data_IF_420061219239
#
_entry.id   IF_420061219239
#
_cell.length_a   1.000
_cell.length_b   1.000
_cell.length_c   1.000
_cell.angle_alpha   90.00
_cell.angle_beta   90.00
_cell.angle_gamma   90.00
#
_symmetry.space_group_name_H-M   'P 1'
#
loop_
_entity.id
_entity.type
_entity.pdbx_description
1 polymer ?
#
# COMPACT_ATOMS: atom_id res chain seq x y z
N UNK A 1 57.12 11.55 -77.31
CA UNK A 1 58.47 10.99 -76.68
C UNK A 1 58.49 11.79 -75.41
N UNK A 2 57.42 11.00 -74.23
CA UNK A 2 57.35 11.33 -72.85
C UNK A 2 57.99 10.19 -71.96
N UNK A 3 58.92 10.11 -71.06
CA UNK A 3 59.08 8.81 -70.01
C UNK A 3 58.22 9.11 -68.50
N UNK A 4 57.83 7.95 -68.72
CA UNK A 4 56.79 8.04 -67.33
C UNK A 4 57.89 7.92 -66.49
N UNK A 5 57.82 8.72 -64.91
CA UNK A 5 59.03 8.57 -64.13
C UNK A 5 57.85 7.31 -63.35
N UNK A 6 59.00 6.57 -62.32
CA UNK A 6 58.67 5.05 -61.55
C UNK A 6 58.16 5.36 -60.87
N UNK A 7 57.07 4.31 -60.20
CA UNK A 7 56.25 3.95 -58.90
C UNK A 7 57.45 3.36 -58.26
N UNK A 8 58.63 3.71 -57.55
CA UNK A 8 58.61 2.31 -56.73
C UNK A 8 59.41 3.31 -55.00
N UNK A 9 58.14 3.81 -54.63
CA UNK A 9 58.43 5.06 -53.00
C UNK A 9 57.62 4.58 -52.05
N UNK A 10 56.75 3.45 -52.19
CA UNK A 10 55.49 3.49 -51.42
C UNK A 10 55.41 2.07 -50.66
N UNK A 11 56.43 0.93 -51.16
CA UNK A 11 56.55 -0.04 -49.99
C UNK A 11 57.07 -0.41 -49.05
N UNK A 12 58.54 0.74 -48.50
CA UNK A 12 59.01 0.19 -47.76
C UNK A 12 58.70 0.89 -46.26
N UNK A 13 57.80 1.42 -46.59
CA UNK A 13 57.61 2.40 -45.05
C UNK A 13 56.86 1.50 -44.12
N UNK A 14 55.94 0.54 -44.76
CA UNK A 14 54.85 -0.17 -44.05
C UNK A 14 55.67 -1.52 -43.55
N UNK A 15 57.01 -1.86 -43.48
CA UNK A 15 57.35 -3.02 -42.59
C UNK A 15 58.87 -2.24 -41.82
N UNK A 16 58.46 -1.00 -41.05
CA UNK A 16 59.93 -0.41 -40.36
C UNK A 16 59.07 -0.27 -39.08
N UNK A 17 59.94 0.04 -38.02
CA UNK A 17 59.09 -0.35 -36.93
C UNK A 17 59.07 1.28 -36.65
N UNK A 18 57.84 1.89 -36.19
CA UNK A 18 57.18 3.33 -36.22
C UNK A 18 57.96 4.39 -35.13
N UNK A 19 58.74 3.55 -34.12
CA UNK A 19 59.55 4.35 -32.99
C UNK A 19 61.43 4.74 -33.76
N UNK A 20 61.81 3.59 -33.94
CA UNK A 20 63.13 3.48 -34.36
C UNK A 20 63.40 3.47 -35.73
N UNK A 21 62.56 3.38 -36.41
CA UNK A 21 62.84 2.91 -38.64
C UNK A 21 63.38 1.80 -38.93
N UNK A 22 64.08 0.75 -37.67
CA UNK A 22 64.30 -0.94 -37.75
C UNK A 22 63.40 -1.61 -39.06
N UNK A 23 64.00 -2.15 -39.51
CA UNK A 23 63.50 -3.56 -40.33
C UNK A 23 62.99 -4.97 -39.52
N UNK A 24 63.41 -4.63 -38.65
CA UNK A 24 63.26 -6.07 -37.55
C UNK A 24 62.01 -5.52 -37.02
N UNK A 25 60.71 -6.25 -37.26
CA UNK A 25 59.17 -5.48 -36.69
C UNK A 25 58.77 -7.24 -36.22
N UNK A 26 58.06 -7.46 -35.22
CA UNK A 26 57.36 -8.71 -34.83
C UNK A 26 56.23 -8.54 -34.86
N UNK A 27 55.87 -8.93 -35.71
CA UNK A 27 54.56 -9.68 -36.55
C UNK A 27 53.77 -10.28 -35.82
N UNK A 28 52.43 -9.95 -35.91
CA UNK A 28 51.06 -10.57 -35.08
C UNK A 28 50.95 -9.56 -33.75
N UNK A 29 50.84 -8.15 -33.74
CA UNK A 29 50.50 -7.19 -32.99
C UNK A 29 50.33 -5.86 -33.90
N UNK A 30 48.86 -5.37 -33.07
CA UNK A 30 48.28 -4.04 -33.64
C UNK A 30 49.46 -3.40 -34.51
N UNK A 31 50.61 -2.91 -33.29
CA UNK A 31 51.39 -2.13 -33.89
C UNK A 31 52.99 -2.58 -34.12
N UNK A 32 53.29 -2.52 -35.57
CA UNK A 32 54.58 -2.01 -35.96
C UNK A 32 55.69 -1.72 -35.40
N UNK A 33 56.18 -2.70 -33.69
CA UNK A 33 57.21 -2.09 -33.18
C UNK A 33 58.81 -3.82 -33.59
N UNK A 34 59.63 -2.94 -33.38
CA UNK A 34 60.58 -4.06 -32.98
C UNK A 34 60.66 -4.46 -31.73
N UNK A 35 61.37 -5.29 -31.31
CA UNK A 35 61.37 -6.10 -30.05
C UNK A 35 61.72 -5.52 -29.47
N UNK A 36 62.83 -4.73 -29.11
CA UNK A 36 63.66 -3.43 -28.26
C UNK A 36 63.05 -2.09 -28.23
N UNK A 37 62.34 -1.48 -29.03
CA UNK A 37 60.75 -0.73 -29.11
C UNK A 37 59.64 -1.04 -28.19
N UNK A 38 59.32 -2.35 -28.27
CA UNK A 38 58.30 -2.64 -27.43
C UNK A 38 58.53 -2.96 -26.09
N UNK A 39 59.82 -3.53 -25.79
CA UNK A 39 60.22 -3.52 -24.24
C UNK A 39 60.38 -2.54 -23.48
N UNK A 40 61.00 -1.44 -23.96
CA UNK A 40 61.66 0.01 -23.88
C UNK A 40 59.63 0.71 -23.38
N UNK A 41 59.08 0.11 -23.98
CA UNK A 41 57.36 0.78 -24.35
C UNK A 41 56.42 0.00 -22.76
N UNK A 42 57.15 -1.13 -22.96
CA UNK A 42 56.56 -1.97 -21.48
C UNK A 42 56.71 -1.67 -20.07
N UNK A 43 58.38 -1.36 -20.58
CA UNK A 43 59.25 -0.89 -19.20
C UNK A 43 58.81 0.54 -18.79
N UNK A 44 58.09 1.52 -19.80
CA UNK A 44 57.99 2.69 -19.52
C UNK A 44 56.53 2.74 -17.90
N UNK A 45 57.16 3.59 -16.86
CA UNK A 45 56.24 3.41 -15.65
C UNK A 45 54.89 4.03 -15.93
N UNK A 46 53.79 3.75 -15.69
CA UNK A 46 52.69 4.77 -15.87
C UNK A 46 52.89 5.74 -15.22
N UNK A 47 52.25 7.16 -15.68
CA UNK A 47 52.23 7.98 -15.04
C UNK A 47 51.38 7.81 -13.99
N UNK A 48 51.96 9.03 -12.52
CA UNK A 48 51.46 8.97 -11.86
C UNK A 48 49.91 8.83 -11.38
N UNK A 49 49.36 10.17 -11.96
CA UNK A 49 48.29 10.82 -12.60
C UNK A 49 47.28 9.35 -13.19
N UNK A 50 47.52 8.75 -14.01
CA UNK A 50 47.05 8.15 -14.78
C UNK A 50 46.43 6.69 -13.78
N UNK A 51 47.28 6.03 -12.62
CA UNK A 51 46.97 5.56 -11.41
C UNK A 51 46.54 6.05 -10.53
N UNK A 52 46.29 7.29 -10.40
CA UNK A 52 45.59 8.44 -9.38
C UNK A 52 43.90 8.47 -9.74
N UNK A 53 43.72 8.56 -11.20
CA UNK A 53 42.50 8.52 -11.88
C UNK A 53 41.51 7.08 -12.00
N UNK A 54 42.46 6.18 -12.52
CA UNK A 54 42.26 4.15 -12.66
C UNK A 54 41.97 4.10 -11.26
N UNK A 55 43.01 4.35 -10.49
CA UNK A 55 42.11 3.75 -8.76
C UNK A 55 40.54 4.56 -8.56
N UNK A 56 40.90 6.14 -8.76
CA UNK A 56 39.31 6.83 -8.13
C UNK A 56 38.29 6.10 -9.02
N UNK A 57 38.47 5.79 -10.55
CA UNK A 57 37.06 5.30 -11.55
C UNK A 57 37.19 3.94 -10.94
N UNK A 58 37.98 3.14 -10.25
CA UNK A 58 37.78 1.89 -9.23
C UNK A 58 36.98 1.73 -8.26
N UNK A 59 37.23 3.27 -7.28
CA UNK A 59 36.58 3.38 -6.30
C UNK A 59 34.94 4.05 -6.32
N UNK A 60 34.67 4.79 -7.43
CA UNK A 60 32.92 4.79 -7.74
C UNK A 60 32.73 3.85 -8.48
N UNK A 61 33.31 2.53 -9.16
CA UNK A 61 32.55 1.60 -9.67
C UNK A 61 32.48 0.37 -8.45
N UNK A 62 33.43 0.65 -7.84
CA UNK A 62 32.94 -0.27 -6.37
C UNK A 62 31.96 0.37 -5.73
N UNK A 63 31.78 1.63 -5.31
CA UNK A 63 30.75 2.46 -4.59
C UNK A 63 29.61 2.17 -5.47
N UNK A 64 29.56 2.07 -6.63
CA UNK A 64 28.25 2.10 -7.40
C UNK A 64 27.70 0.55 -7.75
N UNK A 65 28.89 -0.27 -7.39
CA UNK A 65 28.33 -1.67 -7.20
C UNK A 65 27.67 -2.10 -6.01
N UNK A 66 28.20 -1.68 -4.52
CA UNK A 66 28.14 -1.82 -3.43
C UNK A 66 26.44 -1.04 -3.20
N UNK A 67 26.04 -0.13 -4.13
CA UNK A 67 24.73 0.38 -4.37
C UNK A 67 23.46 -0.41 -4.70
N UNK A 68 23.89 -0.43 -5.93
CA UNK A 68 23.06 -1.33 -6.83
C UNK A 68 22.09 -2.29 -6.44
N UNK A 69 22.57 -3.17 -5.96
CA UNK A 69 21.69 -3.93 -5.24
C UNK A 69 20.57 -3.13 -4.83
N UNK A 70 20.54 -2.32 -3.67
CA UNK A 70 19.61 -2.03 -2.77
C UNK A 70 18.95 -1.11 -4.04
N UNK A 71 19.37 -0.13 -5.01
CA UNK A 71 18.80 0.26 -6.21
C UNK A 71 17.57 -0.48 -6.94
N UNK A 72 18.47 -1.68 -7.18
CA UNK A 72 17.67 -2.78 -8.08
C UNK A 72 16.15 -3.41 -7.03
N UNK A 73 16.57 -3.34 -5.98
CA UNK A 73 15.72 -3.88 -5.07
C UNK A 73 14.41 -2.98 -4.72
N UNK A 74 14.83 -1.82 -4.51
CA UNK A 74 13.93 -0.78 -4.70
C UNK A 74 13.24 -0.19 -5.78
N UNK A 75 13.68 -0.39 -6.88
CA UNK A 75 13.03 -0.16 -7.87
C UNK A 75 11.96 -1.43 -8.53
N UNK A 76 12.66 -2.32 -7.94
CA UNK A 76 11.61 -4.04 -8.22
C UNK A 76 10.16 -3.94 -7.34
N UNK A 77 10.52 -3.28 -6.24
CA UNK A 77 9.32 -3.31 -5.15
C UNK A 77 8.63 -1.97 -5.64
N UNK A 78 9.25 -0.74 -5.90
CA UNK A 78 7.94 0.28 -6.52
C UNK A 78 7.54 -0.13 -7.82
N UNK A 79 7.66 -1.00 -8.46
CA UNK A 79 7.16 -1.60 -10.15
C UNK A 79 6.05 -2.23 -9.40
N UNK A 80 6.24 -3.59 -8.46
CA UNK A 80 5.50 -4.39 -8.07
C UNK A 80 4.75 -3.41 -7.30
N UNK A 81 4.69 -2.93 -6.23
CA UNK A 81 4.12 -1.64 -5.58
C UNK A 81 2.32 -1.27 -6.67
N UNK A 82 3.56 -0.66 -7.67
CA UNK A 82 2.45 -0.02 -8.52
C UNK A 82 1.41 -0.70 -9.66
N UNK A 83 1.97 -1.96 -9.94
CA UNK A 83 1.06 -3.29 -10.21
C UNK A 83 0.18 -3.47 -9.65
N UNK A 84 0.39 -3.64 -8.04
CA UNK A 84 -0.51 -4.05 -7.23
C UNK A 84 -2.02 -2.93 -6.97
N UNK A 85 -1.20 -1.82 -6.93
CA UNK A 85 -1.88 -0.67 -7.05
C UNK A 85 -3.22 -0.71 -7.95
N UNK A 86 -2.73 -0.99 -9.61
CA UNK A 86 -3.30 -1.01 -10.71
C UNK A 86 -4.91 -2.18 -9.93
N UNK A 87 -4.45 -3.38 -9.77
CA UNK A 87 -5.06 -4.55 -9.50
C UNK A 87 -5.86 -4.10 -8.11
N UNK A 88 -6.03 -3.06 -7.65
CA UNK A 88 -6.61 -2.66 -6.00
C UNK A 88 -6.43 -3.24 -5.28
N UNK A 89 -5.15 -3.81 -5.48
CA UNK A 89 -4.59 -4.66 -3.91
C UNK A 89 -3.87 -3.92 -3.03
N UNK A 90 -4.61 -3.14 -2.30
CA UNK A 90 -3.99 -1.71 -1.50
C UNK A 90 -2.91 -2.25 -0.40
N UNK A 91 -3.03 -3.20 0.11
CA UNK A 91 -2.18 -3.66 1.24
C UNK A 91 -0.67 -4.19 0.43
N UNK A 92 -1.27 -5.05 -0.64
CA UNK A 92 0.22 -5.58 -1.21
C UNK A 92 0.84 -4.41 -1.64
N UNK A 93 0.63 -3.24 -2.01
CA UNK A 93 0.94 -2.43 -3.21
C UNK A 93 1.76 -1.31 -1.45
N UNK A 94 0.90 -1.03 -0.43
CA UNK A 94 1.78 -0.91 0.60
C UNK A 94 3.24 -1.36 0.87
N UNK A 95 3.06 -2.46 1.45
CA UNK A 95 3.74 -3.53 1.47
C UNK A 95 5.10 -3.50 0.54
N UNK A 96 4.91 -3.08 -0.75
CA UNK A 96 6.06 -2.77 -1.39
C UNK A 96 6.93 -1.59 -1.71
N UNK A 97 5.91 -0.49 -1.45
CA UNK A 97 6.03 0.63 -1.30
C UNK A 97 6.94 1.29 -0.09
N UNK A 98 6.25 0.80 1.31
CA UNK A 98 7.23 0.90 2.13
C UNK A 98 8.46 0.02 2.12
N UNK A 99 8.78 -0.93 1.47
CA UNK A 99 10.61 -1.26 1.43
C UNK A 99 10.98 -0.49 0.82
N UNK A 100 10.36 0.18 -0.46
CA UNK A 100 10.87 1.10 -1.16
C UNK A 100 11.38 2.59 -0.33
N UNK A 101 10.36 2.91 0.54
CA UNK A 101 10.72 3.64 1.05
C UNK A 101 11.77 3.42 2.63
N UNK A 102 11.66 2.58 2.56
CA UNK A 102 12.69 2.22 3.71
C UNK A 102 14.38 1.95 3.45
N UNK A 103 14.39 1.86 1.76
CA UNK A 103 15.95 1.71 0.92
C UNK A 103 16.08 3.45 0.88
N UNK A 104 14.81 4.10 0.09
CA UNK A 104 14.88 5.37 -0.14
C UNK A 104 13.85 6.33 0.69
N UNK A 105 14.73 6.87 1.96
CA UNK A 105 13.33 7.75 3.00
C UNK A 105 13.79 8.86 2.66
N UNK A 106 14.19 9.39 1.35
CA UNK A 106 14.06 11.12 1.04
C UNK A 106 13.39 10.94 -0.63
N UNK A 107 13.10 9.61 -1.07
CA UNK A 107 12.30 9.36 -2.23
C UNK A 107 10.96 10.35 -2.52
N UNK A 108 10.58 11.40 -2.59
CA UNK A 108 9.52 11.95 -2.50
C UNK A 108 8.14 11.03 -3.13
N UNK A 109 8.75 10.59 -4.50
CA UNK A 109 7.90 9.72 -5.28
C UNK A 109 7.20 8.38 -4.17
N UNK A 110 8.08 7.87 -3.74
CA UNK A 110 8.14 6.71 -2.98
C UNK A 110 7.04 6.78 -1.76
N UNK A 111 7.30 8.21 -1.22
CA UNK A 111 6.69 8.35 -0.04
C UNK A 111 5.15 8.77 -0.37
N UNK A 112 5.44 9.77 -1.39
CA UNK A 112 3.63 9.76 -1.97
C UNK A 112 3.04 8.90 -2.15
N UNK A 113 3.38 7.27 -2.87
CA UNK A 113 2.94 6.47 -3.02
C UNK A 113 2.62 5.47 -1.83
N UNK A 114 3.45 5.76 -0.91
CA UNK A 114 3.26 4.90 0.90
C UNK A 114 2.03 6.16 1.48
N UNK A 115 2.12 7.27 1.15
CA UNK A 115 0.99 8.39 2.40
C UNK A 115 -0.25 7.34 1.57
N UNK A 116 -0.58 7.74 0.03
CA UNK A 116 -1.37 7.25 -0.91
C UNK A 116 -2.10 5.32 -0.16
N UNK A 117 -1.46 4.97 -0.14
CA UNK A 117 -1.22 3.66 -0.04
C UNK A 117 -2.04 3.35 1.43
N UNK A 118 -1.12 4.31 2.50
CA UNK A 118 -2.07 4.39 3.94
C UNK A 118 -3.08 4.92 4.29
N UNK A 119 -3.38 6.02 3.36
CA UNK A 119 -5.27 6.54 3.07
C UNK A 119 -5.38 5.32 2.96
N UNK A 120 -5.82 5.11 1.79
CA UNK A 120 -6.41 3.92 1.18
C UNK A 120 -7.01 2.47 2.08
N UNK A 121 -5.53 2.21 3.24
CA UNK A 121 -5.89 1.50 4.02
C UNK A 121 -6.25 1.56 5.56
N UNK A 122 -6.87 2.93 5.53
CA UNK A 122 -7.16 3.32 6.69
C UNK A 122 -5.81 3.31 7.68
N UNK A 123 -4.61 3.20 7.40
CA UNK A 123 -4.03 3.97 8.59
C UNK A 123 -3.47 5.12 8.72
N UNK A 124 -4.95 5.77 9.60
CA UNK A 124 -4.32 7.27 9.59
C UNK A 124 -3.41 7.83 9.78
N UNK A 125 -2.89 7.79 10.66
CA UNK A 125 -1.52 7.97 11.71
C UNK A 125 -0.09 7.89 10.95
N UNK A 126 -0.34 6.95 10.18
CA UNK A 126 1.18 6.90 9.60
C UNK A 126 0.77 7.45 7.82
N UNK A 127 -0.58 8.08 7.42
CA UNK A 127 -0.69 8.73 6.23
C UNK A 127 -0.12 9.92 6.81
N UNK A 128 -0.96 10.42 7.92
CA UNK A 128 -0.56 11.78 8.23
C UNK A 128 0.77 11.89 8.75
N UNK A 129 1.53 11.48 9.18
CA UNK A 129 3.06 11.29 8.89
C UNK A 129 3.97 11.41 8.00
N UNK A 130 3.87 10.51 7.10
CA UNK A 130 4.57 10.37 5.63
C UNK A 130 3.73 12.07 4.43
N UNK A 131 2.40 12.07 4.98
CA UNK A 131 1.98 13.49 4.48
C UNK A 131 3.16 14.69 5.08
N UNK A 132 3.09 14.43 5.87
CA UNK A 132 4.35 16.16 7.01
C UNK A 132 5.52 15.82 6.20
N UNK A 133 5.91 14.66 6.04
CA UNK A 133 7.59 14.45 5.31
C UNK A 133 7.14 14.43 3.92
N UNK A 134 6.29 15.07 3.27
CA UNK A 134 6.33 15.26 1.70
C UNK A 134 6.27 16.72 1.68
N UNK A 135 5.47 17.12 2.58
CA UNK A 135 4.56 18.47 2.64
C UNK A 135 5.59 19.52 1.94
N UNK A 136 5.01 20.18 1.12
CA UNK A 136 6.42 21.46 0.64
C UNK A 136 7.38 20.76 -0.34
N UNK A 137 7.47 19.43 -0.92
CA UNK A 137 8.57 19.13 -1.61
C UNK A 137 7.97 19.40 -2.94
N UNK A 138 9.08 19.20 -3.86
CA UNK A 138 8.81 19.51 -5.48
C UNK A 138 8.69 17.84 -5.38
N UNK A 139 7.17 17.53 -6.57
CA UNK A 139 7.06 16.45 -7.04
C UNK A 139 6.77 16.38 -8.21
N UNK A 140 8.28 15.85 -9.42
CA UNK A 140 8.07 15.82 -10.48
C UNK A 140 6.82 15.46 -12.00
N UNK A 141 6.38 14.14 -10.89
CA UNK A 141 5.31 13.31 -11.48
C UNK A 141 3.97 13.94 -11.03
N UNK A 142 3.35 14.69 -12.62
CA UNK A 142 2.59 15.54 -12.34
C UNK A 142 1.25 14.73 -12.11
N UNK A 143 1.24 12.94 -12.89
CA UNK A 143 -0.26 12.61 -12.21
C UNK A 143 0.23 11.91 -10.96
N UNK A 144 1.06 11.70 -10.27
CA UNK A 144 1.15 10.97 -9.09
C UNK A 144 1.30 12.40 -7.71
N UNK A 145 1.54 13.42 -8.17
CA UNK A 145 0.76 14.87 -7.76
C UNK A 145 -0.84 15.12 -7.57
N UNK A 146 -1.58 14.45 -8.53
CA UNK A 146 -2.78 14.96 -8.68
C UNK A 146 -3.22 13.67 -7.84
N UNK A 147 -3.01 12.50 -7.58
CA UNK A 147 -3.08 11.46 -7.21
C UNK A 147 -3.33 11.71 -5.30
N UNK A 148 -1.71 12.39 -5.39
CA UNK A 148 -2.18 12.72 -3.62
C UNK A 148 -3.00 13.52 -3.16
N UNK A 149 -3.11 14.90 -4.35
CA UNK A 149 -3.84 16.27 -4.05
C UNK A 149 -5.62 15.09 -3.68
N UNK A 150 -5.94 14.80 -4.67
CA UNK A 150 -7.03 13.80 -4.59
C UNK A 150 -7.43 12.89 -3.40
N UNK A 151 -6.21 12.40 -3.45
CA UNK A 151 -6.29 11.43 -1.90
C UNK A 151 -6.78 12.53 -0.45
N UNK A 152 -5.84 13.79 -0.75
CA UNK A 152 -6.04 14.61 0.23
C UNK A 152 -7.56 15.40 0.42
N UNK A 153 -7.66 15.71 -0.74
CA UNK A 153 -9.30 15.89 -0.56
C UNK A 153 -10.18 14.94 -0.16
N UNK A 154 -9.97 13.61 -0.81
CA UNK A 154 -11.11 12.24 -0.12
C UNK A 154 -10.61 12.46 1.47
N UNK A 155 -9.73 12.52 2.18
CA UNK A 155 -9.61 12.31 3.15
C UNK A 155 -10.15 13.40 3.76
N UNK A 156 -9.85 14.48 3.10
CA UNK A 156 -10.51 16.00 4.15
C UNK A 156 -11.89 15.80 3.66
N UNK A 157 -12.96 15.57 3.09
CA UNK A 157 -14.08 14.88 3.16
C UNK A 157 -14.88 13.66 3.59
N UNK A 158 -13.75 12.65 4.48
CA UNK A 158 -14.16 11.99 5.26
C UNK A 158 -13.94 12.00 6.92
N UNK A 159 -13.07 13.32 6.91
CA UNK A 159 -12.43 13.28 8.20
C UNK A 159 -13.24 14.91 8.72
N UNK A 160 -13.54 15.49 7.94
CA UNK A 160 -14.08 16.70 8.48
C UNK A 160 -14.84 16.58 9.32
N UNK A 161 -14.56 16.24 10.59
CA UNK A 161 -16.05 15.97 11.61
C UNK A 161 -16.64 17.53 12.35
N UNK A 162 -17.23 18.02 12.42
CA UNK A 162 -17.88 19.50 12.77
C UNK A 162 -17.80 19.18 14.44
N UNK A 163 -17.84 20.20 14.61
CA UNK A 163 -17.39 20.06 16.40
C UNK A 163 -18.50 19.30 17.10
N UNK A 164 -19.42 19.99 16.62
CA UNK A 164 -20.96 19.50 17.37
C UNK A 164 -21.21 18.16 17.55
N UNK A 165 -20.64 17.26 16.01
CA UNK A 165 -20.63 16.10 16.09
C UNK A 165 -19.69 15.21 17.18
N UNK A 166 -18.42 15.59 16.73
CA UNK A 166 -17.03 15.30 17.58
C UNK A 166 -17.67 15.43 18.73
N UNK A 167 -18.46 16.22 19.26
CA UNK A 167 -18.88 16.55 21.34
C UNK A 167 -20.04 15.15 21.32
N UNK A 168 -20.93 15.03 20.18
CA UNK A 168 -21.84 13.65 20.48
C UNK A 168 -20.95 12.30 20.28
N UNK A 169 -19.74 12.22 19.54
CA UNK A 169 -19.21 10.75 19.52
C UNK A 169 -18.30 10.89 20.83
N UNK A 170 -17.84 11.92 21.44
CA UNK A 170 -16.55 11.32 22.50
C UNK A 170 -17.67 11.15 23.33
N UNK A 171 -18.74 11.41 23.65
CA UNK A 171 -19.66 10.96 24.64
C UNK A 171 -20.95 10.05 24.38
N UNK A 172 -20.42 9.50 23.67
CA UNK A 172 -21.30 8.21 23.19
C UNK A 172 -21.03 6.85 23.92
N UNK A 173 -19.81 6.66 24.49
CA UNK A 173 -19.19 5.76 25.56
C UNK A 173 -20.18 6.08 27.27
N UNK A 174 -20.26 7.19 27.10
CA UNK A 174 -21.02 7.41 28.73
C UNK A 174 -22.42 7.59 28.09
N UNK A 175 -22.95 7.91 27.39
CA UNK A 175 -24.66 8.14 27.27
C UNK A 175 -25.20 7.00 26.36
N UNK A 176 -26.62 6.54 27.51
CA UNK A 176 -27.50 5.57 26.57
C UNK A 176 -27.13 5.58 25.25
N UNK A 177 -27.84 4.49 24.45
CA UNK A 177 -27.60 4.29 23.18
C UNK A 177 -29.13 5.51 22.19
N UNK A 178 -30.12 4.87 23.58
CA UNK A 178 -31.43 6.34 23.37
C UNK A 178 -30.63 7.45 23.30
N UNK A 179 -30.07 7.84 24.22
CA UNK A 179 -29.29 9.43 24.11
C UNK A 179 -29.07 9.79 22.82
N UNK A 180 -27.49 8.74 22.73
CA UNK A 180 -26.82 9.35 21.39
C UNK A 180 -27.67 9.00 20.15
N UNK A 181 -28.80 8.40 20.10
CA UNK A 181 -29.83 8.51 18.84
C UNK A 181 -30.19 9.51 18.82
N UNK A 182 -31.18 10.34 19.55
CA UNK A 182 -31.73 11.22 19.82
C UNK A 182 -30.68 12.54 19.95
N UNK A 183 -29.70 12.97 19.93
CA UNK A 183 -28.37 13.50 19.41
C UNK A 183 -28.03 13.49 18.45
N UNK A 184 -28.15 12.70 17.58
CA UNK A 184 -27.30 12.43 16.58
C UNK A 184 -28.84 12.82 15.42
N UNK A 185 -29.92 12.04 15.79
CA UNK A 185 -31.05 12.85 14.85
C UNK A 185 -31.16 14.35 15.44
N UNK A 186 -31.15 14.61 16.35
CA UNK A 186 -31.26 16.22 15.84
C UNK A 186 -30.25 17.18 15.14
N UNK A 187 -29.16 16.57 15.65
CA UNK A 187 -27.21 17.02 14.60
C UNK A 187 -28.16 16.84 12.98
N UNK A 188 -28.30 15.86 12.55
CA UNK A 188 -29.06 15.60 11.09
C UNK A 188 -30.00 16.24 10.43
N UNK A 189 -30.73 17.20 11.35
CA UNK A 189 -31.67 17.95 11.28
C UNK A 189 -31.16 19.41 10.90
N UNK A 190 -30.53 19.41 11.54
CA UNK A 190 -30.03 21.27 11.52
C UNK A 190 -28.47 20.72 10.53
N UNK A 191 -27.65 19.55 10.13
CA UNK A 191 -27.24 19.36 9.30
C UNK A 191 -27.37 18.13 8.03
N UNK A 192 -28.33 18.35 7.25
CA UNK A 192 -28.50 17.48 6.48
C UNK A 192 -28.08 16.97 5.18
N UNK A 193 -26.57 18.40 5.58
CA UNK A 193 -25.87 17.83 3.92
C UNK A 193 -24.39 16.68 4.39
N UNK A 194 -24.52 16.42 5.71
CA UNK A 194 -23.54 15.78 6.36
C UNK A 194 -23.19 14.64 6.91
N UNK A 195 -22.84 13.58 5.93
CA UNK A 195 -22.24 12.86 5.34
C UNK A 195 -21.77 12.11 6.27
N UNK A 196 -21.38 12.38 7.40
CA UNK A 196 -20.92 12.07 8.56
C UNK A 196 -21.90 11.37 9.82
N UNK A 197 -22.51 12.77 9.74
CA UNK A 197 -23.78 12.82 10.64
C UNK A 197 -25.11 11.46 10.05
N UNK A 198 -25.01 11.64 9.09
CA UNK A 198 -25.91 10.68 8.39
C UNK A 198 -25.53 8.66 9.14
N UNK A 199 -24.08 8.79 8.26
CA UNK A 199 -23.56 7.30 8.91
C UNK A 199 -23.15 7.65 10.40
N UNK A 200 -22.97 8.32 11.05
CA UNK A 200 -23.38 7.91 13.04
C UNK A 200 -25.02 7.64 13.47
N UNK A 201 -25.65 8.44 12.43
CA UNK A 201 -27.26 7.97 12.90
C UNK A 201 -27.60 6.70 12.43
N UNK A 202 -27.05 6.25 11.15
CA UNK A 202 -27.14 4.93 10.95
C UNK A 202 -26.45 4.14 11.79
N UNK A 203 -25.25 4.43 12.55
CA UNK A 203 -24.50 3.24 13.56
C UNK A 203 -25.75 3.46 14.61
N UNK A 204 -26.10 4.16 15.22
CA UNK A 204 -26.97 4.47 16.03
C UNK A 204 -28.28 4.29 16.14
N UNK A 205 -28.71 3.82 15.10
CA UNK A 205 -30.17 3.00 14.31
C UNK A 205 -30.00 1.19 14.53
N UNK A 206 -28.69 1.34 13.80
CA UNK A 206 -28.30 -0.25 13.98
C UNK A 206 -28.17 -0.69 15.52
N UNK A 207 -27.15 0.06 16.37
CA UNK A 207 -27.23 -0.71 17.60
C UNK A 207 -28.43 -0.12 18.90
N UNK A 208 -29.61 -0.07 18.08
CA UNK A 208 -30.77 -0.04 18.46
C UNK A 208 -31.77 -0.29 17.96
N UNK A 209 -31.58 -1.73 17.23
CA UNK A 209 -31.75 -2.42 16.29
C UNK A 209 -33.09 -1.85 15.30
N UNK A 210 -32.95 -0.54 15.21
CA UNK A 210 -33.65 -0.16 14.12
C UNK A 210 -32.94 -0.58 12.38
N UNK A 211 -32.88 -2.21 11.74
CA UNK A 211 -32.31 -1.91 11.10
C UNK A 211 -32.51 -1.58 9.58
N UNK A 212 -33.75 -1.13 8.92
CA UNK A 212 -34.29 -0.44 8.29
C UNK A 212 -34.23 1.01 8.32
N UNK A 213 -33.98 1.76 9.13
CA UNK A 213 -33.84 3.09 10.06
C UNK A 213 -32.10 3.77 9.80
N UNK A 214 -31.45 2.54 9.90
CA UNK A 214 -30.36 2.31 10.14
C UNK A 214 -29.37 2.46 8.47
N UNK A 215 -30.23 1.43 7.79
CA UNK A 215 -30.00 1.16 6.19
C UNK A 215 -30.05 2.64 5.63
N UNK A 216 -31.31 3.06 5.76
CA UNK A 216 -31.57 4.15 4.84
C UNK A 216 -31.17 5.49 5.32
N UNK A 217 -29.70 5.70 6.40
CA UNK A 217 -29.12 6.83 6.92
C UNK A 217 -28.05 6.47 6.41
N UNK A 218 -27.39 5.12 6.37
CA UNK A 218 -25.98 4.65 5.67
C UNK A 218 -26.60 5.13 3.96
N UNK A 219 -27.50 4.72 3.59
CA UNK A 219 -27.49 5.13 1.80
C UNK A 219 -27.74 6.61 1.99
N UNK A 220 -28.37 7.62 2.39
CA UNK A 220 -28.29 9.18 2.96
C UNK A 220 -26.95 9.59 2.80
N UNK A 221 -26.04 8.96 3.60
CA UNK A 221 -24.33 9.01 3.77
C UNK A 221 -23.40 8.93 2.48
N UNK A 222 -24.08 8.05 1.50
CA UNK A 222 -23.33 7.24 0.74
C UNK A 222 -23.75 8.49 -0.93
N UNK A 223 -25.28 8.89 -0.16
CA UNK A 223 -25.53 9.38 -1.57
C UNK A 223 -24.61 11.21 -1.06
N UNK A 224 -24.26 11.69 -0.09
CA UNK A 224 -23.53 13.05 0.02
C UNK A 224 -21.96 12.55 0.06
N UNK A 225 -21.78 11.60 0.26
CA UNK A 225 -20.24 10.79 -0.39
C UNK A 225 -19.75 9.84 -0.57
N UNK A 226 -20.12 9.44 -1.86
CA UNK A 226 -19.57 8.14 -2.17
C UNK A 226 -18.59 7.48 -1.65
N UNK A 227 -17.21 8.51 -1.87
CA UNK A 227 -16.32 7.82 -1.14
C UNK A 227 -16.35 6.74 0.54
N UNK A 228 -17.29 7.49 0.88
CA UNK A 228 -17.31 6.57 2.76
C UNK A 228 -17.98 5.21 2.37
N UNK A 229 -16.97 4.39 2.69
CA UNK A 229 -17.03 3.20 1.67
C UNK A 229 -17.42 1.82 3.07
N UNK A 230 -17.02 2.81 4.63
CA UNK A 230 -17.67 2.31 5.49
C UNK A 230 -18.72 2.25 5.64
N UNK A 231 -19.30 3.10 5.16
CA UNK A 231 -21.22 3.03 4.80
C UNK A 231 -21.75 2.00 4.34
N UNK A 232 -21.04 1.42 2.88
CA UNK A 232 -21.66 0.40 2.51
C UNK A 232 -21.49 -0.65 2.79
N UNK A 233 -20.24 -0.77 4.03
CA UNK A 233 -20.49 -2.32 5.11
C UNK A 233 -21.69 -2.07 6.24
N UNK A 234 -22.06 -1.15 6.81
CA UNK A 234 -23.12 -0.32 6.94
C UNK A 234 -24.38 -0.70 6.53
N UNK A 235 -24.47 -1.09 5.48
CA UNK A 235 -25.88 -0.96 4.08
C UNK A 235 -26.11 -2.34 4.61
N UNK A 236 -24.85 -3.12 3.82
CA UNK A 236 -24.46 -4.62 3.97
C UNK A 236 -24.98 -5.30 5.42
N UNK A 237 -24.54 -4.54 6.49
CA UNK A 237 -24.66 -4.94 8.16
C UNK A 237 -26.30 -5.05 8.14
N UNK A 238 -27.17 -4.13 8.01
CA UNK A 238 -28.27 -3.88 7.98
C UNK A 238 -29.10 -4.83 7.02
N UNK A 239 -29.19 -5.12 5.82
CA UNK A 239 -29.82 -5.69 4.81
C UNK A 239 -29.21 -7.43 5.12
N UNK A 240 -27.95 -8.10 6.18
CA UNK A 240 -27.95 -9.28 6.76
C UNK A 240 -28.93 -9.28 7.65
N UNK A 241 -29.25 -8.12 8.65
CA UNK A 241 -30.23 -8.96 10.04
C UNK A 241 -31.56 -8.52 9.42
N UNK A 242 -32.10 -7.50 8.84
CA UNK A 242 -33.01 -7.82 8.03
C UNK A 242 -33.55 -8.98 6.43
N UNK A 243 -32.19 -9.96 6.69
CA UNK A 243 -32.27 -11.16 6.06
C UNK A 243 -32.73 -11.19 4.36
N UNK A 244 -31.82 -9.69 3.80
CA UNK A 244 -31.39 -9.95 2.59
C UNK A 244 -30.31 -10.06 2.51
N UNK A 245 -30.01 -11.44 2.56
CA UNK A 245 -28.58 -11.62 2.19
C UNK A 245 -27.72 -11.32 0.76
N UNK A 246 -28.67 -11.31 -0.47
CA UNK A 246 -27.92 -11.62 -1.70
C UNK A 246 -27.84 -9.75 -1.68
N UNK A 247 -28.53 -8.88 -1.67
CA UNK A 247 -28.11 -7.42 -1.02
C UNK A 247 -27.35 -6.49 -0.30
N UNK A 248 -27.13 -7.75 0.54
CA UNK A 248 -25.54 -7.75 1.55
C UNK A 248 -24.60 -7.76 0.63
N UNK A 249 -24.15 -8.97 0.03
CA UNK A 249 -23.16 -9.38 -0.92
C UNK A 249 -22.98 -8.08 -1.35
N UNK A 250 -24.19 -7.66 -2.13
CA UNK A 250 -23.83 -6.79 -3.59
C UNK A 250 -23.07 -5.58 -2.80
N UNK A 251 -24.00 -4.43 -1.79
CA UNK A 251 -22.79 -3.98 -0.99
C UNK A 251 -21.61 -4.21 -0.58
N UNK A 252 -20.82 -5.33 -0.13
CA UNK A 252 -20.14 -5.64 0.60
C UNK A 252 -18.65 -5.89 -0.97
N UNK A 253 -19.37 -6.22 -2.12
CA UNK A 253 -18.58 -6.93 -3.44
C UNK A 253 -18.53 -5.12 -4.04
N UNK A 254 -19.12 -3.98 -3.42
CA UNK A 254 -18.78 -2.54 -4.08
C UNK A 254 -17.59 -2.15 -3.39
N UNK A 255 -17.40 -2.62 -2.24
CA UNK A 255 -16.27 -2.34 -1.27
C UNK A 255 -14.89 -2.98 -2.12
N UNK A 256 -15.12 -4.29 -2.42
CA UNK A 256 -14.31 -4.95 -2.85
C UNK A 256 -13.74 -4.35 -4.51
N UNK A 257 -14.64 -4.40 -5.19
CA UNK A 257 -14.06 -3.85 -6.59
C UNK A 257 -13.44 -2.38 -6.21
N UNK A 258 -13.40 -1.47 -5.19
CA UNK A 258 -12.54 -0.23 -5.40
C UNK A 258 -11.60 -0.75 -4.03
N UNK A 259 -11.53 -2.07 -3.18
CA UNK A 259 -10.09 -2.59 -2.49
C UNK A 259 -10.54 -4.06 -2.33
N UNK A 260 -9.63 -4.32 -3.34
CA UNK A 260 -9.34 -6.20 -3.48
C UNK A 260 -9.06 -6.59 -2.41
N UNK A 261 -8.48 -5.87 -1.38
CA UNK A 261 -7.62 -6.83 -0.01
C UNK A 261 -8.62 -5.79 1.32
N UNK A 262 -9.94 -5.44 0.81
CA UNK A 262 -10.30 -4.67 1.82
C UNK A 262 -10.85 -5.96 3.05
N UNK A 263 -10.08 -5.92 4.09
CA UNK A 263 -10.07 -6.58 5.90
C UNK A 263 -11.50 -6.77 5.58
N UNK A 264 -12.08 -5.76 5.99
CA UNK A 264 -13.24 -5.53 6.76
C UNK A 264 -14.36 -5.86 5.85
N UNK A 265 -14.53 -6.21 4.69
CA UNK A 265 -15.42 -6.53 3.81
C UNK A 265 -15.41 -7.77 3.47
N UNK A 266 -14.12 -8.50 3.42
CA UNK A 266 -13.89 -10.11 3.62
C UNK A 266 -14.01 -10.70 5.11
N UNK A 267 -14.24 -9.43 6.47
CA UNK A 267 -14.67 -10.03 7.68
C UNK A 267 -16.46 -9.90 7.53
N UNK A 268 -16.92 -8.92 6.87
CA UNK A 268 -18.17 -9.00 6.91
C UNK A 268 -18.79 -9.51 5.89
N UNK A 269 -17.72 -10.58 5.09
CA UNK A 269 -18.89 -11.49 4.17
C UNK A 269 -18.65 -13.04 4.78
N UNK A 270 -17.68 -12.92 5.47
CA UNK A 270 -17.55 -13.90 6.32
C UNK A 270 -18.85 -14.05 7.62
N UNK A 271 -19.25 -12.97 8.18
CA UNK A 271 -20.60 -12.72 8.83
C UNK A 271 -21.62 -12.76 8.32
N UNK A 272 -21.56 -12.73 6.69
CA UNK A 272 -23.03 -12.64 5.84
C UNK A 272 -23.06 -14.04 5.56
N UNK A 273 -21.78 -15.04 5.57
CA UNK A 273 -22.19 -16.13 5.29
C UNK A 273 -22.33 -17.42 6.43
N UNK A 274 -21.95 -16.55 7.93
CA UNK A 274 -22.54 -17.65 9.20
C UNK A 274 -23.80 -17.48 9.29
N UNK A 275 -24.46 -16.18 8.45
CA UNK A 275 -26.07 -16.06 8.29
C UNK A 275 -26.62 -17.01 7.53
N UNK A 276 -25.85 -17.40 6.63
CA UNK A 276 -26.63 -18.30 5.79
C UNK A 276 -26.07 -19.58 5.94
N UNK A 277 -25.97 -20.05 7.99
CA UNK A 277 -25.27 -21.16 8.23
C UNK A 277 -24.01 -22.05 7.51
N UNK A 278 -23.57 -20.90 6.17
CA UNK A 278 -22.13 -21.96 5.54
C UNK A 278 -20.83 -21.56 6.20
N UNK A 279 -20.84 -22.45 7.13
CA UNK A 279 -19.84 -22.20 8.44
C UNK A 279 -18.20 -22.68 7.77
N UNK A 280 -18.32 -23.27 6.87
CA UNK A 280 -16.75 -23.65 6.51
C UNK A 280 -16.36 -22.17 5.73
N UNK A 281 -17.42 -21.56 4.28
CA UNK A 281 -17.34 -20.57 3.52
C UNK A 281 -16.42 -19.27 4.75
N UNK A 282 -17.35 -19.16 5.90
CA UNK A 282 -17.46 -17.83 6.74
C UNK A 282 -16.12 -18.33 7.18
N UNK A 283 -15.05 -19.56 7.74
CA UNK A 283 -13.87 -19.74 7.82
C UNK A 283 -12.93 -19.32 7.07
N UNK A 284 -13.08 -19.75 5.53
CA UNK A 284 -12.28 -18.99 4.69
C UNK A 284 -12.35 -18.17 4.45
N UNK A 285 -13.46 -17.22 4.44
CA UNK A 285 -13.18 -15.93 4.62
C UNK A 285 -12.79 -14.72 5.96
N UNK A 286 -13.53 -15.10 6.69
CA UNK A 286 -12.27 -14.85 8.28
C UNK A 286 -11.03 -15.42 8.39
N UNK A 287 -10.62 -16.37 7.66
CA UNK A 287 -9.19 -16.40 7.82
C UNK A 287 -8.20 -15.35 6.61
N UNK A 288 -8.79 -15.02 5.55
CA UNK A 288 -8.03 -14.47 4.47
C UNK A 288 -8.30 -13.19 5.30
N UNK A 289 -9.13 -12.55 5.97
CA UNK A 289 -9.17 -11.14 6.38
C UNK A 289 -8.19 -10.79 7.30
N UNK A 290 -7.93 -11.95 8.08
CA UNK A 290 -6.50 -12.05 9.13
C UNK A 290 -5.35 -12.28 8.53
N UNK A 291 -5.13 -12.86 7.13
CA UNK A 291 -3.79 -13.18 6.84
C UNK A 291 -3.74 -12.30 5.80
N UNK A 292 -4.64 -11.28 5.59
CA UNK A 292 -4.40 -9.49 4.53
C UNK A 292 -3.57 -8.54 5.76
N UNK A 293 -4.33 -8.25 7.03
CA UNK A 293 -3.55 -7.97 8.19
C UNK A 293 -4.35 -8.32 9.47
N UNK A 294 -3.35 -9.15 9.90
CA UNK A 294 -3.39 -9.59 11.71
C UNK A 294 -4.04 -8.87 12.70
N UNK A 295 -3.55 -7.61 12.76
CA UNK A 295 -3.61 -6.41 13.40
C UNK A 295 -4.89 -6.35 13.31
N UNK A 296 -5.87 -6.21 12.60
CA UNK A 296 -7.01 -5.81 12.61
C UNK A 296 -7.96 -6.64 13.89
N UNK A 297 -8.69 -5.86 14.33
CA UNK A 297 -9.12 -6.35 15.86
C UNK A 297 -10.82 -6.88 15.36
N UNK A 298 -11.18 -6.21 14.15
CA UNK A 298 -12.74 -6.85 13.89
C UNK A 298 -12.42 -7.79 13.04
N UNK A 299 -11.54 -8.16 12.28
CA UNK A 299 -11.21 -9.17 11.67
C UNK A 299 -10.88 -10.71 12.47
N UNK A 300 -9.95 -10.28 13.49
CA UNK A 300 -9.54 -11.37 14.39
C UNK A 300 -11.21 -11.33 15.43
N UNK A 301 -12.18 -10.39 15.46
CA UNK A 301 -13.38 -10.62 16.24
C UNK A 301 -14.13 -11.46 15.48
N UNK A 302 -14.20 -11.37 14.41
CA UNK A 302 -14.72 -12.02 13.63
C UNK A 302 -14.22 -13.46 12.91
N UNK A 303 -12.90 -13.99 13.23
CA UNK A 303 -12.96 -15.23 13.44
C UNK A 303 -12.85 -15.77 14.25
N UNK A 304 -12.70 -14.94 15.66
CA UNK A 304 -13.39 -15.85 17.13
C UNK A 304 -14.66 -16.55 17.07
N UNK A 305 -15.64 -15.29 16.79
CA UNK A 305 -16.63 -15.67 16.26
C UNK A 305 -16.92 -17.37 15.21
N UNK A 306 -16.50 -16.94 14.19
CA UNK A 306 -16.07 -17.96 13.43
C UNK A 306 -15.80 -19.64 13.56
N UNK A 307 -14.59 -19.50 14.52
CA UNK A 307 -14.19 -20.34 15.50
C UNK A 307 -15.55 -21.24 16.10
N UNK A 308 -16.06 -20.09 16.86
CA UNK A 308 -16.97 -20.66 17.84
C UNK A 308 -17.98 -21.87 17.23
N UNK A 309 -18.75 -21.05 15.72
CA UNK A 309 -19.46 -21.88 14.77
C UNK A 309 -18.87 -23.11 14.34
N UNK A 310 -17.66 -23.45 14.12
CA UNK A 310 -17.00 -24.22 13.66
C UNK A 310 -16.24 -25.11 14.64
N UNK A 311 -17.12 -25.70 15.74
CA UNK A 311 -16.59 -26.10 17.41
C UNK A 311 -14.81 -25.73 17.83
N UNK A 312 -14.11 -25.10 16.81
CA UNK A 312 -12.54 -24.71 17.34
C UNK A 312 -12.59 -23.65 18.45
N UNK A 313 -12.79 -24.56 19.79
CA UNK A 313 -12.63 -23.84 20.74
C UNK A 313 -11.45 -23.27 21.38
N UNK A 314 -10.38 -23.94 21.02
CA UNK A 314 -9.22 -23.95 21.39
C UNK A 314 -8.41 -22.62 20.56
N UNK A 315 -8.48 -22.21 19.02
CA UNK A 315 -8.29 -21.48 18.08
C UNK A 315 -8.87 -20.41 19.02
N UNK A 316 -10.18 -20.40 19.26
CA UNK A 316 -11.12 -19.10 19.56
C UNK A 316 -10.69 -18.51 20.84
N UNK A 317 -10.40 -19.19 21.69
CA UNK A 317 -10.12 -18.44 23.30
C UNK A 317 -8.44 -17.94 22.86
N UNK A 318 -7.99 -18.37 22.28
CA UNK A 318 -6.68 -17.95 21.78
C UNK A 318 -7.13 -16.39 21.16
N UNK A 319 -8.18 -16.49 20.27
CA UNK A 319 -8.27 -15.01 20.07
C UNK A 319 -8.92 -13.98 20.79
N UNK A 320 -9.79 -14.68 21.38
CA UNK A 320 -10.06 -13.92 23.02
C UNK A 320 -8.85 -13.35 23.48
N UNK A 321 -8.14 -13.79 24.17
CA UNK A 321 -7.40 -13.57 24.87
C UNK A 321 -6.76 -12.33 23.89
N UNK A 322 -6.10 -12.42 22.68
CA UNK A 322 -5.77 -11.07 22.16
C UNK A 322 -6.55 -10.16 21.70
N UNK A 323 -7.91 -10.50 21.96
CA UNK A 323 -8.52 -9.20 22.08
C UNK A 323 -8.68 -8.24 23.44
N UNK A 324 -8.71 -9.24 24.37
CA UNK A 324 -8.89 -8.32 25.65
C UNK A 324 -7.53 -7.52 25.65
N UNK A 325 -6.09 -8.19 25.13
CA UNK A 325 -4.88 -7.57 25.46
C UNK A 325 -4.65 -6.60 24.83
N UNK A 326 -5.28 -6.63 23.89
CA UNK A 326 -5.62 -5.06 22.99
C UNK A 326 -6.46 -4.29 23.35
N UNK A 327 -7.29 -4.44 24.54
CA UNK A 327 -8.33 -3.45 24.76
C UNK A 327 -9.32 -3.28 23.82
N UNK A 328 -9.54 -4.35 22.99
CA UNK A 328 -11.05 -4.26 22.21
C UNK A 328 -12.35 -3.81 22.40
N UNK A 329 -12.29 -2.93 21.97
CA UNK A 329 -14.51 -1.92 22.32
C UNK A 329 -15.63 -2.93 22.35
N UNK A 330 -15.14 -3.57 20.73
CA UNK A 330 -16.01 -4.58 20.03
C UNK A 330 -16.15 -5.92 21.28
N UNK A 331 -15.12 -6.47 22.03
CA UNK A 331 -15.23 -7.87 22.50
C UNK A 331 -16.36 -7.80 23.58
N UNK A 332 -17.08 -7.00 24.14
CA UNK A 332 -18.24 -7.43 24.80
C UNK A 332 -19.47 -8.32 23.92
N UNK A 333 -19.51 -7.02 23.07
CA UNK A 333 -20.50 -8.02 21.86
C UNK A 333 -19.70 -8.94 21.29
N UNK A 334 -18.91 -9.22 20.93
CA UNK A 334 -17.84 -10.49 20.77
C UNK A 334 -18.34 -11.56 21.53
N UNK A 335 -18.27 -11.57 22.84
CA UNK A 335 -18.69 -12.79 23.70
C UNK A 335 -19.98 -13.02 24.02
N UNK A 336 -21.04 -11.47 23.63
CA UNK A 336 -22.14 -11.97 23.58
C UNK A 336 -22.77 -13.20 22.96
N UNK A 337 -22.39 -12.49 21.36
CA UNK A 337 -22.83 -13.80 20.70
C UNK A 337 -22.11 -14.80 21.00
N UNK A 338 -20.50 -15.15 21.49
CA UNK A 338 -20.48 -16.61 21.73
C UNK A 338 -21.38 -17.03 22.82
N UNK A 339 -21.66 -16.33 23.57
CA UNK A 339 -22.47 -17.16 24.90
C UNK A 339 -23.99 -17.09 24.68
N UNK A 340 -24.31 -16.91 23.44
CA UNK A 340 -25.44 -16.46 22.94
C UNK A 340 -26.52 -15.80 23.49
N UNK A 341 -26.02 -14.83 24.11
CA UNK A 341 -26.69 -13.69 24.96
C UNK A 341 -27.00 -12.39 23.80
N UNK A 342 -26.09 -12.62 23.15
CA UNK A 342 -26.71 -12.14 21.72
C UNK A 342 -26.78 -12.85 20.65
N UNK A 343 -27.96 -12.98 19.62
CA UNK A 343 -27.97 -13.47 18.76
C UNK A 343 -27.32 -12.98 17.74
N UNK A 344 -26.32 -13.13 16.70
CA UNK A 344 -25.71 -13.04 15.58
C UNK A 344 -27.07 -13.08 14.40
N UNK A 345 -28.06 -13.54 14.48
CA UNK A 345 -29.05 -14.11 13.47
C UNK A 345 -30.32 -14.66 13.30
N UNK A 346 -31.27 -14.06 14.17
CA UNK A 346 -32.65 -14.26 14.48
C UNK A 346 -33.16 -13.41 13.25
#
# INVERSE_FOLDING_TARGET
>A
MEGKPDAQTSASEENACKQCGSSLIERGYPFALCQRCRTALAERPMPPWIKIVSAGIIIILGLALMRFPDTLTAGLNFEQGAKAEKAKKYLTSLRHFKKTAELYPNSTPALAKLFISYAVNQKMKEASNTFESIAGKKLSDKRLLQQANDMVKMLDSLYDYKKELLDIMKQKEKDAKNVTFSKLKSYVQKNPKDSLGFYHLGDACFDNEKYSEAKDNYVKALALNPYLLVAHLGVASAYRQLGEIDKAIEEINKVLQYNAESVDAYASLSRTELKRHQYKAALELAQKACDLDNENLYATATLAIVYHYNAMTRERDQLIEKLKKANFQGLDKTLAIIDGRLKLYD
#
